data_IF_734254123964
#
_entry.id   IF_734254123964
#
_cell.length_a   1.000
_cell.length_b   1.000
_cell.length_c   1.000
_cell.angle_alpha   90.00
_cell.angle_beta   90.00
_cell.angle_gamma   90.00
#
_symmetry.space_group_name_H-M   'P 1'
#
loop_
_entity.id
_entity.type
_entity.pdbx_description
1 polymer ?
#
# COMPACT_ATOMS: atom_id res chain seq x y z
N UNK A 1 -4.57 17.09 25.59
CA UNK A 1 -3.14 16.73 25.53
C UNK A 1 -2.89 16.81 24.12
N UNK A 2 -2.59 17.41 23.11
CA UNK A 2 -2.35 16.76 21.49
C UNK A 2 -1.72 18.19 21.21
N UNK A 3 -0.67 18.95 21.87
CA UNK A 3 -0.33 20.32 21.36
C UNK A 3 1.58 19.59 20.59
N UNK A 4 2.06 18.60 20.72
CA UNK A 4 3.35 18.54 20.20
C UNK A 4 3.94 17.79 18.79
N UNK A 5 3.05 17.78 18.23
CA UNK A 5 3.64 16.82 16.46
C UNK A 5 4.00 18.22 16.08
N UNK A 6 3.32 19.29 15.86
CA UNK A 6 3.56 20.73 14.76
C UNK A 6 4.38 21.05 14.06
N UNK A 7 6.04 21.07 15.02
CA UNK A 7 7.40 20.76 14.31
C UNK A 7 7.92 20.09 13.52
N UNK A 8 7.46 18.42 13.26
CA UNK A 8 8.01 17.59 12.73
C UNK A 8 8.59 17.62 11.72
N UNK A 9 7.43 18.32 10.96
CA UNK A 9 7.53 18.49 9.11
C UNK A 9 7.13 19.60 8.76
N UNK A 10 8.00 20.51 7.86
CA UNK A 10 7.81 21.21 7.15
C UNK A 10 7.10 21.09 6.01
N UNK A 11 6.20 21.98 5.35
CA UNK A 11 5.81 22.36 3.74
C UNK A 11 6.73 21.65 2.90
N UNK A 12 7.53 21.89 2.66
CA UNK A 12 8.92 21.36 2.05
C UNK A 12 8.67 19.77 2.25
N UNK A 13 9.02 19.35 3.14
CA UNK A 13 8.91 17.42 3.52
C UNK A 13 7.85 17.17 3.36
N UNK A 14 6.52 17.67 3.71
CA UNK A 14 5.25 16.44 3.19
C UNK A 14 5.56 16.28 1.48
N UNK A 15 5.54 17.56 0.78
CA UNK A 15 5.77 17.73 -0.53
C UNK A 15 6.70 16.27 -1.20
N UNK A 16 7.85 16.38 -0.27
CA UNK A 16 8.98 15.47 -0.28
C UNK A 16 8.17 14.02 -0.40
N UNK A 17 7.89 13.73 1.31
CA UNK A 17 7.45 12.61 1.59
C UNK A 17 6.30 11.84 0.39
N UNK A 18 5.13 12.87 -0.23
CA UNK A 18 4.52 12.79 -1.30
C UNK A 18 4.96 11.79 -2.12
N UNK A 19 5.25 12.90 -2.65
CA UNK A 19 6.36 11.97 -4.15
C UNK A 19 7.11 10.54 -3.94
N UNK A 20 7.80 10.67 -2.75
CA UNK A 20 8.65 9.60 -2.32
C UNK A 20 7.65 8.18 -2.05
N UNK A 21 6.48 8.87 -1.59
CA UNK A 21 5.52 7.62 -1.65
C UNK A 21 5.08 7.37 -3.16
N UNK A 22 4.83 7.61 -3.74
CA UNK A 22 4.06 8.15 -4.93
C UNK A 22 5.11 7.23 -5.61
N UNK A 23 6.60 7.48 -5.95
CA UNK A 23 7.57 6.67 -7.00
C UNK A 23 8.03 5.17 -6.30
N UNK A 24 8.08 5.30 -4.81
CA UNK A 24 8.42 3.72 -4.33
C UNK A 24 6.61 2.92 -4.86
N UNK A 25 5.53 3.65 -4.73
CA UNK A 25 4.14 2.70 -5.23
C UNK A 25 4.50 2.50 -6.66
N UNK A 26 4.88 3.37 -7.13
CA UNK A 26 4.38 3.12 -8.94
C UNK A 26 5.57 2.24 -8.74
N UNK A 27 7.27 2.21 -8.59
CA UNK A 27 8.00 1.09 -8.49
C UNK A 27 7.47 -0.15 -8.39
N UNK A 28 6.93 0.17 -7.07
CA UNK A 28 5.95 -1.57 -6.69
C UNK A 28 5.08 -2.10 -7.48
N UNK A 29 4.43 -1.22 -8.27
CA UNK A 29 3.46 -1.45 -9.07
C UNK A 29 3.98 -1.96 -10.15
N UNK A 30 4.96 -1.95 -10.99
CA UNK A 30 6.13 -2.40 -11.75
C UNK A 30 6.66 -3.75 -12.04
N UNK A 31 6.74 -3.31 -10.37
CA UNK A 31 7.89 -4.79 -9.94
C UNK A 31 6.80 -6.11 -9.97
N UNK A 32 5.64 -5.80 -9.66
CA UNK A 32 4.91 -7.03 -9.52
C UNK A 32 4.47 -6.72 -10.99
N UNK A 33 3.74 -6.02 -11.60
CA UNK A 33 3.40 -6.28 -12.95
C UNK A 33 5.06 -7.58 -14.17
N UNK A 34 6.20 -6.75 -14.02
CA UNK A 34 7.00 -7.70 -14.76
C UNK A 34 7.00 -9.24 -14.10
N UNK A 35 7.14 -8.78 -12.98
CA UNK A 35 6.67 -10.73 -12.18
C UNK A 35 5.57 -11.43 -12.64
N UNK A 36 4.52 -10.89 -12.54
CA UNK A 36 3.18 -11.58 -13.53
C UNK A 36 3.32 -11.56 -14.59
N UNK A 37 4.14 -10.64 -15.29
CA UNK A 37 4.48 -11.00 -16.92
C UNK A 37 5.74 -11.97 -17.02
N UNK A 38 6.44 -12.07 -16.18
CA UNK A 38 7.77 -13.30 -16.22
C UNK A 38 6.86 -14.60 -15.94
N UNK A 39 5.92 -14.67 -15.02
CA UNK A 39 5.20 -15.68 -14.50
C UNK A 39 4.33 -16.66 -15.51
N UNK A 40 3.48 -15.71 -16.34
CA UNK A 40 2.81 -16.05 -17.32
C UNK A 40 3.03 -17.33 -18.27
N UNK A 41 4.17 -17.99 -18.15
CA UNK A 41 4.16 -18.37 -19.27
C UNK A 41 4.05 -20.17 -18.87
N UNK A 42 3.84 -19.85 -17.24
CA UNK A 42 3.65 -21.33 -16.50
C UNK A 42 2.39 -21.59 -15.91
N UNK A 43 1.21 -20.48 -15.78
CA UNK A 43 -0.14 -20.64 -15.37
C UNK A 43 -0.75 -21.26 -16.39
N UNK A 44 -0.65 -22.53 -16.76
CA UNK A 44 -1.70 -23.05 -17.44
C UNK A 44 -2.72 -23.95 -16.43
N UNK A 45 -4.20 -23.85 -16.00
CA UNK A 45 -5.04 -24.38 -16.17
C UNK A 45 -5.73 -24.82 -14.59
N UNK A 46 -4.98 -24.42 -12.86
CA UNK A 46 -5.62 -24.54 -12.09
C UNK A 46 -5.34 -24.15 -10.80
N UNK A 47 -5.67 -22.89 -11.19
CA UNK A 47 -5.81 -21.60 -10.08
C UNK A 47 -6.72 -22.13 -9.08
N UNK A 48 -6.63 -22.03 -7.83
CA UNK A 48 -7.18 -22.45 -6.72
C UNK A 48 -8.51 -21.61 -5.97
N UNK A 49 -9.43 -21.54 -5.17
CA UNK A 49 -10.33 -20.69 -4.88
C UNK A 49 -9.46 -19.51 -4.20
N UNK A 50 -8.65 -20.41 -3.61
CA UNK A 50 -7.69 -19.49 -2.23
C UNK A 50 -6.71 -18.32 -3.21
N UNK A 51 -6.28 -19.21 -4.30
CA UNK A 51 -5.19 -17.74 -5.09
C UNK A 51 -5.60 -16.85 -6.03
N UNK A 52 -7.16 -17.44 -6.13
CA UNK A 52 -8.21 -16.28 -6.79
C UNK A 52 -8.30 -14.81 -5.37
N UNK A 53 -8.65 -15.08 -3.92
CA UNK A 53 -9.28 -14.48 -2.94
C UNK A 53 -7.47 -13.77 -3.06
N UNK A 54 -6.49 -14.68 -3.01
CA UNK A 54 -5.34 -13.41 -2.91
C UNK A 54 -4.65 -12.71 -4.01
N UNK A 55 -5.10 -12.94 -4.94
CA UNK A 55 -5.60 -12.21 -6.41
C UNK A 55 -5.87 -10.76 -6.00
N UNK A 56 -7.32 -11.20 -5.58
CA UNK A 56 -8.38 -9.98 -5.83
C UNK A 56 -7.60 -8.86 -3.94
N UNK A 57 -6.94 -9.47 -3.47
CA UNK A 57 -6.60 -8.80 -2.34
C UNK A 57 -5.06 -8.02 -3.14
N UNK A 58 -4.12 -8.60 -3.76
CA UNK A 58 -3.06 -7.56 -4.64
C UNK A 58 -3.72 -6.41 -5.14
N UNK A 59 -4.89 -6.98 -5.91
CA UNK A 59 -5.64 -5.93 -6.63
C UNK A 59 -6.03 -4.60 -5.98
N UNK A 60 -7.23 -4.82 -4.90
CA UNK A 60 -7.51 -3.93 -4.30
C UNK A 60 -6.58 -2.84 -3.37
N UNK A 61 -4.89 -3.76 -2.90
CA UNK A 61 -3.99 -2.82 -2.67
C UNK A 61 -3.61 -1.93 -3.85
N UNK A 62 -3.61 -2.36 -5.26
CA UNK A 62 -3.29 -1.54 -6.23
C UNK A 62 -4.14 -0.47 -6.53
N UNK A 63 -5.41 -0.53 -6.48
CA UNK A 63 -6.85 0.38 -6.63
C UNK A 63 -6.79 1.02 -5.26
N UNK A 64 -5.91 0.93 -4.48
CA UNK A 64 -5.77 1.83 -3.71
C UNK A 64 -4.80 2.41 -3.56
N UNK A 65 -3.29 2.27 -4.02
CA UNK A 65 -2.51 2.88 -4.94
C UNK A 65 -2.93 3.87 -5.69
N UNK A 66 -3.88 3.21 -6.78
CA UNK A 66 -4.03 4.80 -7.42
C UNK A 66 -5.36 5.23 -7.19
N UNK A 67 -6.42 5.10 -6.02
CA UNK A 67 -7.03 6.25 -5.45
C UNK A 67 -5.99 7.39 -4.09
N UNK A 68 -4.71 6.52 -3.76
CA UNK A 68 -4.22 7.15 -2.98
C UNK A 68 -3.47 8.68 -3.64
N UNK A 69 -3.32 8.98 -5.18
CA UNK A 69 -3.00 9.91 -5.85
C UNK A 69 -3.54 11.10 -5.72
N UNK A 70 -5.26 10.74 -5.41
CA UNK A 70 -5.98 11.79 -5.61
C UNK A 70 -6.32 11.90 -4.10
N UNK A 71 -6.62 10.97 -3.74
CA UNK A 71 -7.63 10.89 -2.58
C UNK A 71 -6.06 9.89 -1.33
N UNK A 72 -5.36 10.39 -0.61
CA UNK A 72 -4.35 9.79 0.39
C UNK A 72 -5.16 8.77 1.39
N UNK A 73 -6.54 9.57 1.99
CA UNK A 73 -6.41 8.65 3.38
C UNK A 73 -7.42 7.32 2.27
N UNK A 74 -8.44 7.26 1.66
CA UNK A 74 -9.39 6.37 1.05
C UNK A 74 -7.97 5.19 0.71
N UNK A 75 -6.70 5.71 -0.47
CA UNK A 75 -5.93 4.76 -0.61
C UNK A 75 -5.26 4.29 -0.17
N UNK A 76 -4.49 4.55 0.84
CA UNK A 76 -3.71 4.52 2.07
C UNK A 76 -4.23 3.46 2.76
N UNK A 77 -6.06 3.44 3.27
CA UNK A 77 -6.96 2.66 3.66
C UNK A 77 -6.89 1.56 2.69
N UNK A 78 -7.01 1.38 1.51
CA UNK A 78 -7.34 0.55 0.67
C UNK A 78 -6.04 -0.39 0.35
N UNK A 79 -5.15 0.26 -0.04
CA UNK A 79 -4.00 -0.31 0.23
C UNK A 79 -3.69 -1.12 1.38
N UNK A 80 -3.65 -0.75 2.99
CA UNK A 80 -3.61 -1.68 3.54
C UNK A 80 -4.78 -2.66 4.03
N UNK A 81 -5.90 -2.38 3.80
CA UNK A 81 -6.89 -3.32 3.62
C UNK A 81 -6.94 -4.37 2.97
N UNK A 82 -6.24 -4.00 1.73
CA UNK A 82 -6.04 -5.14 0.98
C UNK A 82 -4.67 -6.04 1.00
N UNK A 83 -3.66 -5.73 1.89
CA UNK A 83 -2.75 -6.17 2.25
C UNK A 83 -2.44 -6.56 3.72
N UNK A 84 -3.27 -6.04 4.71
CA UNK A 84 -4.06 -6.77 5.87
C UNK A 84 -4.51 -8.03 5.32
N UNK A 85 -5.71 -8.33 4.32
CA UNK A 85 -6.49 -9.35 4.38
C UNK A 85 -5.38 -10.31 3.70
N UNK A 86 -4.46 -9.94 2.50
CA UNK A 86 -3.63 -10.64 1.85
C UNK A 86 -2.75 -11.55 3.40
N UNK A 87 -2.25 -10.55 3.82
CA UNK A 87 -1.38 -11.55 5.00
C UNK A 87 -2.60 -12.66 6.06
N UNK A 88 -3.57 -12.11 6.63
CA UNK A 88 -4.65 -13.23 7.01
C UNK A 88 -5.21 -14.24 6.01
N UNK A 89 -4.79 -14.04 4.69
CA UNK A 89 -5.52 -15.21 3.72
C UNK A 89 -3.85 -16.72 3.63
N UNK A 90 -2.99 -15.82 3.74
CA UNK A 90 -1.90 -16.21 3.55
C UNK A 90 -1.15 -17.01 4.71
N UNK A 91 -1.42 -16.22 6.41
CA UNK A 91 -1.25 -16.90 7.51
C UNK A 91 -2.22 -18.13 7.60
N UNK A 92 -3.78 -18.20 7.19
CA UNK A 92 -4.30 -19.28 7.39
C UNK A 92 -4.15 -20.57 6.57
N UNK A 93 -3.62 -20.27 5.12
CA UNK A 93 -3.67 -20.97 4.23
C UNK A 93 -2.19 -21.98 4.36
N UNK A 94 -0.88 -20.94 4.48
CA UNK A 94 0.40 -21.56 4.59
C UNK A 94 1.17 -21.63 5.82
N UNK A 95 0.35 -20.76 7.31
CA UNK A 95 1.05 -20.81 8.35
C UNK A 95 2.26 -20.10 8.60
N UNK A 96 2.55 -19.65 7.37
CA UNK A 96 3.71 -18.57 7.30
C UNK A 96 3.41 -16.88 7.03
N UNK A 97 4.00 -16.06 7.36
CA UNK A 97 4.01 -14.96 7.13
C UNK A 97 4.56 -14.42 6.20
N UNK A 98 4.10 -13.67 4.62
CA UNK A 98 5.06 -13.15 3.86
C UNK A 98 5.72 -12.78 3.83
N UNK A 99 7.15 -12.84 3.91
CA UNK A 99 8.56 -12.16 4.25
C UNK A 99 8.76 -11.32 3.17
N UNK A 100 8.56 -11.12 1.73
CA UNK A 100 8.86 -10.91 1.05
C UNK A 100 9.10 -8.77 1.02
N UNK A 101 10.29 -8.23 0.34
CA UNK A 101 10.78 -6.90 0.40
C UNK A 101 9.33 -6.34 -0.28
N UNK A 102 8.81 -6.74 -1.30
CA UNK A 102 7.10 -6.11 -2.29
C UNK A 102 6.40 -5.90 -0.68
N UNK A 103 6.43 -7.04 -0.09
CA UNK A 103 4.95 -6.90 0.95
C UNK A 103 4.98 -5.45 1.73
N UNK A 104 6.31 -5.54 2.49
CA UNK A 104 6.77 -4.60 3.21
C UNK A 104 6.77 -3.08 2.54
N UNK A 105 6.92 -3.32 1.15
CA UNK A 105 7.05 -1.72 0.49
C UNK A 105 5.62 -1.64 0.71
N UNK A 106 4.56 -2.21 -0.19
CA UNK A 106 3.49 -1.89 0.32
C UNK A 106 2.63 -1.71 1.39
N UNK A 107 2.81 -2.28 2.55
CA UNK A 107 2.65 -1.75 3.97
C UNK A 107 3.31 -0.22 4.01
N UNK A 108 4.34 0.36 3.90
CA UNK A 108 5.40 1.47 3.99
C UNK A 108 4.85 2.26 3.37
N UNK A 109 4.44 2.06 1.84
CA UNK A 109 3.35 3.22 1.03
C UNK A 109 2.38 3.40 1.69
N UNK A 110 1.39 2.48 2.05
CA UNK A 110 -0.14 2.49 2.29
C UNK A 110 -0.01 3.62 3.99
N UNK A 111 1.06 2.95 4.73
CA UNK A 111 1.43 4.27 5.86
C UNK A 111 1.76 5.43 5.42
N UNK A 112 2.86 5.78 4.61
CA UNK A 112 3.17 6.86 4.21
C UNK A 112 1.77 7.95 3.93
N UNK A 113 1.09 7.10 3.30
CA UNK A 113 0.20 8.16 2.30
C UNK A 113 -1.02 8.42 3.90
N UNK A 114 -1.20 7.55 4.64
CA UNK A 114 -2.10 7.76 6.01
C UNK A 114 -1.37 8.90 6.71
N UNK A 115 -0.20 8.67 7.17
CA UNK A 115 0.93 9.82 7.58
C UNK A 115 0.36 11.23 7.16
N UNK A 116 0.96 11.56 5.91
CA UNK A 116 0.70 12.67 4.90
C UNK A 116 -0.58 12.95 5.14
N UNK A 117 -1.80 12.41 5.20
CA UNK A 117 -3.10 12.81 5.26
C UNK A 117 -3.10 13.01 6.85
N UNK A 118 -2.82 12.52 7.77
CA UNK A 118 -2.85 12.68 8.96
C UNK A 118 -2.40 14.27 9.28
N UNK A 119 -1.56 14.08 9.06
CA UNK A 119 -0.28 15.56 9.25
C UNK A 119 -1.17 16.66 8.47
N UNK A 120 -1.75 16.69 7.19
CA UNK A 120 -2.69 17.72 6.42
C UNK A 120 -3.74 18.03 7.19
N UNK A 121 -4.22 17.11 7.37
CA UNK A 121 -5.86 17.53 8.58
C UNK A 121 -5.41 18.31 9.60
N UNK A 122 -4.79 17.61 10.61
CA UNK A 122 -4.25 18.35 11.64
C UNK A 122 -3.63 19.73 11.27
N UNK A 123 -3.10 20.12 10.22
CA UNK A 123 -2.89 21.40 10.33
C UNK A 123 -3.86 22.31 9.80
N UNK A 124 -4.90 21.34 8.88
CA UNK A 124 -5.84 22.36 8.38
C UNK A 124 -6.99 22.71 9.34
N UNK A 125 -7.07 22.35 10.47
CA UNK A 125 -8.01 22.29 11.92
C UNK A 125 -7.59 23.49 12.56
N UNK A 126 -6.15 24.01 12.02
CA UNK A 126 -5.74 25.24 12.83
C UNK A 126 -5.64 26.65 12.44
N UNK A 127 -6.34 26.70 11.25
CA UNK A 127 -6.56 27.82 10.19
C UNK A 127 -8.09 27.89 10.19
#
# INVERSE_FOLDING_TARGET
>A
MMALSSHIFSPSMTRALRWIARFLGTTLVLLVIAFWLSESRFIALRVSFSDTLQLVCIIITFIGFLIAWRHEMVGGLAMLLGMGLFYLLEWRQRSALPVGLLYKLAIVVGLLFLIIWLHEKATSRRL
#
